data_IF_668906718171
#
_entry.id   IF_668906718171
#
_cell.length_a   1.000
_cell.length_b   1.000
_cell.length_c   1.000
_cell.angle_alpha   90.00
_cell.angle_beta   90.00
_cell.angle_gamma   90.00
#
_symmetry.space_group_name_H-M   'P 1'
#
loop_
_entity.id
_entity.type
_entity.pdbx_description
1 polymer ?
#
# COMPACT_ATOMS: atom_id res chain seq x y z
N UNK A 1 -6.11 50.30 -1.55
CA UNK A 1 -6.20 48.83 -2.36
C UNK A 1 -5.09 48.49 -1.27
N UNK A 2 -5.18 47.52 -0.21
CA UNK A 2 -4.17 47.00 0.37
C UNK A 2 -4.52 45.69 1.34
N UNK A 3 -5.50 45.37 1.83
CA UNK A 3 -6.08 44.13 2.43
C UNK A 3 -7.06 43.05 1.76
N UNK A 4 -7.91 43.40 1.09
CA UNK A 4 -8.80 42.99 0.38
C UNK A 4 -8.18 41.73 -0.69
N UNK A 5 -7.41 42.36 -1.85
CA UNK A 5 -6.36 41.58 -2.59
C UNK A 5 -4.92 40.45 -2.08
N UNK A 6 -5.02 40.37 -0.87
CA UNK A 6 -4.28 39.83 0.31
C UNK A 6 -4.90 38.29 0.73
N UNK A 7 -6.14 38.92 1.19
CA UNK A 7 -6.98 38.02 1.62
C UNK A 7 -7.92 36.79 0.54
N UNK A 8 -7.80 37.70 -0.75
CA UNK A 8 -8.33 36.98 -2.35
C UNK A 8 -7.31 35.94 -2.62
N UNK A 9 -5.85 36.51 -2.47
CA UNK A 9 -4.75 35.94 -2.69
C UNK A 9 -3.99 34.63 -1.91
N UNK A 10 -4.71 34.22 -0.84
CA UNK A 10 -4.47 33.28 0.10
C UNK A 10 -5.77 32.54 -0.15
N UNK A 11 -6.61 33.16 -0.39
CA UNK A 11 -7.63 32.26 -0.37
C UNK A 11 -7.78 31.04 -1.88
N UNK A 12 -7.01 32.15 -2.69
CA UNK A 12 -6.28 31.23 -4.32
C UNK A 12 -5.80 29.96 -3.79
N UNK A 13 -4.70 30.63 -2.76
CA UNK A 13 -3.53 29.76 -2.85
C UNK A 13 -4.23 28.40 -1.85
N UNK A 14 -5.21 28.51 -0.70
CA UNK A 14 -5.60 27.48 -0.22
C UNK A 14 -6.76 26.76 -1.38
N UNK A 15 -7.16 27.15 -2.55
CA UNK A 15 -8.05 26.54 -3.18
C UNK A 15 -7.12 25.26 -3.86
N UNK A 16 -5.99 26.57 -4.73
CA UNK A 16 -5.06 25.63 -5.11
C UNK A 16 -4.11 24.32 -4.54
N UNK A 17 -3.91 24.74 -3.36
CA UNK A 17 -3.28 23.43 -2.05
C UNK A 17 -4.23 22.05 -2.57
N UNK A 18 -5.27 22.65 -2.16
CA UNK A 18 -6.60 21.08 -2.20
C UNK A 18 -6.93 20.67 -3.41
N UNK A 19 -7.15 21.63 -4.64
CA UNK A 19 -6.87 20.92 -5.94
C UNK A 19 -5.87 20.24 -6.23
N UNK A 20 -4.63 20.83 -5.54
CA UNK A 20 -3.27 19.81 -5.92
C UNK A 20 -3.20 18.77 -5.26
N UNK A 21 -3.63 18.96 -4.24
CA UNK A 21 -3.67 17.29 -3.39
C UNK A 21 -4.85 16.49 -4.07
N UNK A 22 -6.37 16.80 -5.07
CA UNK A 22 -6.72 16.37 -5.18
C UNK A 22 -6.11 15.39 -6.92
N UNK A 23 -5.70 16.51 -7.50
CA UNK A 23 -4.72 16.16 -8.95
C UNK A 23 -3.59 14.94 -8.61
N UNK A 24 -3.24 15.13 -7.73
CA UNK A 24 -1.72 14.04 -7.19
C UNK A 24 -2.11 12.78 -7.10
N UNK A 25 -3.66 12.29 -6.61
CA UNK A 25 -4.86 11.57 -6.15
C UNK A 25 -5.12 10.79 -7.64
N UNK A 26 -5.48 11.57 -8.71
CA UNK A 26 -6.30 11.30 -9.54
C UNK A 26 -5.17 10.89 -10.82
N UNK A 27 -4.11 11.27 -10.53
CA UNK A 27 -2.67 11.14 -11.60
C UNK A 27 -2.62 9.14 -11.18
N UNK A 28 -2.09 8.84 -9.83
CA UNK A 28 -1.91 8.18 -9.70
C UNK A 28 -2.69 6.74 -10.10
N UNK A 29 -4.48 7.24 -10.20
CA UNK A 29 -4.97 6.24 -10.29
C UNK A 29 -4.69 5.77 -12.22
N UNK A 30 -5.00 7.24 -12.45
CA UNK A 30 -5.03 7.03 -14.02
C UNK A 30 -3.71 6.64 -14.33
N UNK A 31 -2.81 7.05 -14.33
CA UNK A 31 -1.31 5.82 -14.82
C UNK A 31 -0.56 5.41 -13.89
N UNK A 32 -0.78 4.85 -12.83
CA UNK A 32 -0.82 3.93 -12.11
C UNK A 32 -0.30 2.31 -12.71
N UNK A 33 0.25 1.86 -12.79
CA UNK A 33 1.07 0.00 -13.26
C UNK A 33 -0.33 -0.51 -12.52
N UNK A 34 -1.27 -1.38 -13.48
CA UNK A 34 -2.09 -1.92 -12.51
C UNK A 34 -1.44 -3.79 -12.23
N UNK A 35 -1.75 -3.86 -10.69
CA UNK A 35 -0.83 -4.42 -10.24
C UNK A 35 -2.09 -5.22 -9.51
N UNK A 36 -2.16 -6.75 -9.99
CA UNK A 36 -3.45 -7.81 -9.24
C UNK A 36 -2.66 -8.29 -7.85
N UNK A 37 -3.19 -8.07 -6.70
CA UNK A 37 -2.77 -8.65 -5.78
C UNK A 37 -3.65 -9.53 -4.95
N UNK A 38 -3.09 -10.94 -4.63
CA UNK A 38 -4.08 -11.98 -3.69
C UNK A 38 -3.61 -11.30 -2.29
N UNK A 39 -5.28 -11.31 -1.88
CA UNK A 39 -5.86 -11.17 -0.44
C UNK A 39 -5.78 -12.27 0.51
N UNK A 40 -5.20 -12.01 1.76
CA UNK A 40 -5.41 -13.04 2.80
C UNK A 40 -6.84 -12.96 3.46
N UNK A 41 -7.31 -14.21 3.61
CA UNK A 41 -8.98 -14.35 4.77
C UNK A 41 -8.50 -13.58 6.11
N UNK A 42 -9.29 -12.64 6.12
CA UNK A 42 -9.47 -11.21 7.29
C UNK A 42 -10.26 -11.87 8.23
N UNK A 43 -10.25 -11.82 9.35
CA UNK A 43 -11.07 -12.20 10.76
C UNK A 43 -12.30 -11.11 10.33
N UNK A 44 -13.63 -11.69 10.59
CA UNK A 44 -15.00 -9.93 10.50
C UNK A 44 -15.24 -9.88 11.93
N UNK A 45 -14.93 -8.33 12.30
CA UNK A 45 -15.17 -7.96 13.73
C UNK A 45 -15.29 -6.17 13.17
N UNK A 46 -16.05 -5.25 12.85
CA UNK A 46 -16.58 -4.04 13.40
C UNK A 46 -18.23 -3.82 13.20
N UNK A 47 -18.88 -3.74 14.35
CA UNK A 47 -19.97 -3.62 14.02
C UNK A 47 -20.84 -1.81 14.12
N UNK A 48 -20.03 -0.98 13.64
CA UNK A 48 -19.85 0.67 14.03
C UNK A 48 -19.44 1.26 13.73
N UNK A 49 -18.50 1.11 12.54
CA UNK A 49 -17.33 2.05 11.83
C UNK A 49 -18.46 2.31 9.84
N UNK A 50 -19.13 1.56 9.59
CA UNK A 50 -19.56 1.84 8.37
C UNK A 50 -18.92 0.38 7.59
N UNK A 51 -19.41 0.23 6.25
CA UNK A 51 -19.16 -1.09 5.79
C UNK A 51 -18.10 -0.81 5.01
N UNK A 52 -16.77 -1.54 5.80
CA UNK A 52 -15.63 -1.59 4.93
C UNK A 52 -14.80 -3.16 5.57
N UNK A 53 -14.25 -3.36 4.27
CA UNK A 53 -13.50 -5.23 4.45
C UNK A 53 -12.24 -4.59 4.72
N UNK A 54 -11.32 -5.15 5.92
CA UNK A 54 -10.09 -5.10 5.92
C UNK A 54 -9.38 -6.41 5.12
N UNK A 55 -8.74 -6.30 4.28
CA UNK A 55 -7.64 -6.65 3.85
C UNK A 55 -6.26 -7.52 3.83
N UNK A 56 -6.02 -8.81 3.98
CA UNK A 56 -4.62 -9.09 4.29
C UNK A 56 -3.93 -9.13 2.86
N UNK A 57 -2.77 -9.20 2.51
CA UNK A 57 -2.05 -9.17 1.58
C UNK A 57 -0.90 -10.33 1.68
N UNK A 58 -0.91 -11.17 0.63
CA UNK A 58 0.14 -12.35 0.65
C UNK A 58 1.76 -11.20 1.02
N UNK A 59 2.12 -10.58 -0.09
CA UNK A 59 3.20 -8.96 -0.27
C UNK A 59 2.92 -8.35 1.18
N UNK A 60 2.11 -8.39 2.31
CA UNK A 60 1.99 -7.61 3.55
C UNK A 60 3.06 -8.90 4.89
N UNK A 61 3.70 -10.28 4.37
CA UNK A 61 4.42 -11.12 5.42
C UNK A 61 5.29 -11.78 4.12
N UNK A 62 6.50 -11.07 4.50
CA UNK A 62 7.46 -11.36 3.28
C UNK A 62 8.80 -12.23 4.32
N UNK A 63 8.63 -13.13 3.85
CA UNK A 63 9.88 -13.79 4.55
C UNK A 63 11.23 -13.50 4.19
N UNK A 64 12.25 -13.43 5.18
CA UNK A 64 12.95 -12.63 4.66
C UNK A 64 14.32 -13.76 4.09
N UNK A 65 14.62 -14.87 4.16
CA UNK A 65 15.41 -15.56 3.28
C UNK A 65 14.54 -15.74 2.00
N UNK A 66 13.17 -16.04 1.34
CA UNK A 66 12.90 -15.93 0.39
C UNK A 66 12.82 -14.66 -0.55
N UNK A 67 13.66 -13.46 -0.92
CA UNK A 67 13.41 -12.48 -1.36
C UNK A 67 15.03 -11.91 -0.92
N UNK A 68 15.30 -10.42 -2.00
CA UNK A 68 16.72 -10.54 -1.62
C UNK A 68 16.10 -8.57 -1.17
N UNK A 69 17.32 -8.52 -0.21
CA UNK A 69 16.60 -7.59 0.95
C UNK A 69 17.89 -6.73 1.47
N UNK A 70 18.04 -5.48 1.66
CA UNK A 70 19.31 -4.81 2.09
C UNK A 70 18.95 -4.14 3.27
N UNK A 71 18.19 -4.94 4.42
CA UNK A 71 18.00 -4.27 5.27
C UNK A 71 18.96 -5.44 6.24
N UNK A 72 19.50 -4.95 7.15
CA UNK A 72 20.44 -5.60 8.32
C UNK A 72 19.69 -6.63 8.85
N UNK A 73 20.20 -7.79 9.60
CA UNK A 73 19.65 -8.62 9.99
C UNK A 73 19.01 -8.51 11.30
N UNK A 74 19.26 -7.58 12.05
CA UNK A 74 18.27 -6.91 13.15
C UNK A 74 17.51 -6.17 13.04
N UNK A 75 16.82 -5.82 11.77
CA UNK A 75 16.55 -4.65 11.39
C UNK A 75 17.21 -3.88 10.87
N UNK A 76 18.53 -3.43 11.99
CA UNK A 76 19.68 -2.45 11.73
C UNK A 76 19.61 -2.07 10.20
N UNK A 77 20.29 -0.89 10.33
CA UNK A 77 20.66 0.27 9.10
C UNK A 77 21.39 0.57 9.62
N UNK A 78 22.95 0.44 9.74
CA UNK A 78 23.74 2.03 10.19
C UNK A 78 24.05 1.78 11.65
N UNK A 79 23.46 0.42 12.85
CA UNK A 79 23.71 -0.31 13.67
C UNK A 79 22.84 0.83 14.69
N UNK A 80 21.91 1.00 14.32
CA UNK A 80 20.50 1.44 15.19
C UNK A 80 19.49 0.45 15.47
N UNK A 81 19.48 0.05 16.91
CA UNK A 81 18.70 -0.55 17.11
C UNK A 81 17.53 -0.96 16.31
N UNK A 82 16.51 -2.02 16.96
CA UNK A 82 15.41 -2.98 16.26
C UNK A 82 13.70 -1.96 16.91
N UNK A 83 14.06 -0.63 17.42
CA UNK A 83 13.24 0.01 18.15
C UNK A 83 12.92 1.34 17.33
N UNK A 84 13.50 1.43 16.27
CA UNK A 84 13.89 2.56 15.18
C UNK A 84 13.18 1.81 13.91
N UNK A 85 12.43 1.10 13.58
CA UNK A 85 12.27 0.00 12.38
C UNK A 85 10.45 0.43 11.88
N UNK A 86 9.73 0.52 13.40
CA UNK A 86 8.47 1.19 13.11
C UNK A 86 8.14 2.45 12.14
N UNK A 87 7.11 1.94 11.70
CA UNK A 87 6.58 3.05 10.79
C UNK A 87 7.91 3.34 9.34
N UNK A 88 9.00 2.75 9.55
CA UNK A 88 9.86 3.01 8.19
C UNK A 88 9.16 2.90 7.12
N UNK A 89 9.82 3.60 6.05
CA UNK A 89 8.95 3.89 4.71
C UNK A 89 10.35 2.88 4.02
N UNK A 90 9.59 1.81 3.39
CA UNK A 90 10.54 0.99 2.62
C UNK A 90 9.86 0.56 0.92
N UNK A 91 10.61 0.10 0.15
CA UNK A 91 10.01 0.20 -1.33
C UNK A 91 10.28 -1.18 -1.53
N UNK A 92 9.22 -2.04 -1.78
CA UNK A 92 9.11 -3.57 -1.98
C UNK A 92 8.66 -3.36 -3.49
N UNK A 93 9.96 -3.78 -4.22
CA UNK A 93 9.85 -4.26 -5.30
C UNK A 93 8.64 -5.80 -6.16
N UNK A 94 7.97 -5.72 -6.90
CA UNK A 94 6.78 -7.03 -7.41
C UNK A 94 7.22 -6.73 -8.99
N UNK A 95 7.26 -8.33 -9.27
CA UNK A 95 7.44 -8.86 -10.46
C UNK A 95 5.64 -9.41 -10.43
N UNK A 96 5.44 -9.95 -11.72
CA UNK A 96 4.56 -10.35 -12.03
C UNK A 96 4.59 -11.70 -11.96
N UNK A 97 4.02 -12.69 -11.55
CA UNK A 97 3.91 -14.46 -11.39
C UNK A 97 2.98 -14.87 -11.47
N UNK A 98 2.88 -15.15 -12.89
CA UNK A 98 1.25 -15.69 -12.96
C UNK A 98 0.09 -14.64 -13.59
N UNK A 99 -0.58 -14.63 -13.12
CA UNK A 99 -1.91 -13.65 -12.99
C UNK A 99 -1.36 -12.63 -11.69
N UNK A 100 -0.83 -12.77 -10.78
CA UNK A 100 -0.84 -11.93 -9.41
C UNK A 100 0.50 -11.79 -9.72
N UNK A 101 0.52 -10.26 -8.43
CA UNK A 101 2.03 -9.52 -8.26
C UNK A 101 2.90 -10.33 -7.37
N UNK A 102 3.91 -10.32 -7.08
CA UNK A 102 4.49 -10.95 -6.19
C UNK A 102 5.70 -10.22 -5.28
N UNK A 103 6.19 -9.96 -4.33
CA UNK A 103 7.29 -9.05 -3.53
C UNK A 103 8.32 -10.01 -3.92
N UNK A 104 9.24 -9.57 -4.86
CA UNK A 104 10.70 -10.15 -4.99
C UNK A 104 11.38 -9.37 -4.45
N UNK A 105 11.71 -8.48 -3.97
CA UNK A 105 12.96 -7.38 -3.34
C UNK A 105 12.60 -6.38 -2.49
N UNK A 106 13.35 -6.32 -1.66
CA UNK A 106 12.80 -4.85 -0.50
C UNK A 106 14.08 -3.79 -0.29
N UNK A 107 13.63 -2.99 -0.60
CA UNK A 107 14.99 -1.49 -0.47
C UNK A 107 14.69 -0.87 0.89
N UNK A 108 15.30 0.16 1.16
CA UNK A 108 15.11 1.19 2.44
C UNK A 108 15.02 2.23 1.47
N UNK A 109 15.99 2.26 0.46
CA UNK A 109 15.85 3.74 -1.10
C UNK A 109 15.10 3.57 -1.97
N UNK A 110 14.62 3.89 -2.50
CA UNK A 110 14.23 4.17 -3.75
C UNK A 110 15.18 3.34 -5.09
N UNK A 111 14.76 1.91 -5.43
CA UNK A 111 15.54 1.09 -5.99
C UNK A 111 15.36 1.51 -7.50
N UNK A 112 16.35 0.79 -8.31
CA UNK A 112 16.58 1.08 -9.61
C UNK A 112 15.57 -0.31 -10.72
N UNK A 113 14.38 -0.35 -11.40
CA UNK A 113 13.11 -0.92 -11.59
C UNK A 113 13.93 -1.55 -12.75
N UNK A 114 13.85 -3.24 -12.96
CA UNK A 114 14.32 -4.23 -14.34
C UNK A 114 12.81 -3.77 -15.20
N UNK A 115 12.85 -4.00 -16.43
CA UNK A 115 11.76 -4.03 -17.20
C UNK A 115 10.44 -4.89 -16.74
N UNK A 116 9.59 -4.35 -16.42
CA UNK A 116 8.59 -5.19 -16.29
C UNK A 116 8.12 -5.26 -14.48
N UNK A 117 9.31 -4.50 -13.64
CA UNK A 117 9.10 -4.56 -12.15
C UNK A 117 8.16 -3.45 -12.42
N UNK A 118 7.56 -3.46 -11.10
CA UNK A 118 6.99 -2.30 -10.17
C UNK A 118 7.32 -2.07 -8.81
N UNK A 119 7.45 -1.31 -8.11
CA UNK A 119 8.08 -0.64 -6.64
C UNK A 119 6.10 -0.01 -6.07
N UNK A 120 6.20 -0.33 -4.85
CA UNK A 120 5.03 0.07 -3.86
C UNK A 120 5.56 0.23 -2.65
N UNK A 121 5.27 1.62 -2.07
CA UNK A 121 6.13 1.86 -0.86
C UNK A 121 5.17 1.13 0.21
N UNK A 122 6.09 0.43 1.19
CA UNK A 122 5.23 0.14 2.15
C UNK A 122 5.80 0.87 3.46
N UNK A 123 5.08 0.60 4.85
CA UNK A 123 5.54 0.74 6.21
C UNK A 123 5.72 -0.60 6.94
N UNK A 124 7.09 -0.48 7.51
CA UNK A 124 7.55 -1.52 8.50
C UNK A 124 6.61 -1.25 9.42
N UNK A 125 5.98 -2.63 10.02
CA UNK A 125 5.04 -2.65 11.37
C UNK A 125 6.11 -3.13 12.26
N UNK A 126 6.47 -4.51 11.78
CA UNK A 126 7.70 -4.96 12.99
C UNK A 126 8.32 -6.14 11.89
N UNK A 127 8.85 -6.42 12.53
CA UNK A 127 10.26 -7.94 12.48
C UNK A 127 9.76 -8.71 13.34
N UNK A 128 9.12 -10.29 12.42
CA UNK A 128 9.00 -11.42 13.49
C UNK A 128 10.16 -12.30 13.62
N UNK A 129 10.89 -11.98 14.76
CA UNK A 129 12.45 -12.53 14.79
C UNK A 129 12.10 -14.26 14.86
N UNK A 130 10.78 -14.58 15.21
CA UNK A 130 10.58 -16.23 15.60
C UNK A 130 10.51 -16.71 14.12
N UNK A 131 9.55 -16.15 13.18
CA UNK A 131 9.09 -16.34 11.53
C UNK A 131 10.38 -15.80 10.46
N UNK A 132 11.38 -15.14 11.08
CA UNK A 132 11.96 -14.71 10.05
C UNK A 132 11.64 -13.59 8.55
N UNK A 133 11.36 -12.80 9.51
CA UNK A 133 9.46 -11.98 8.36
C UNK A 133 8.99 -10.53 8.68
N UNK A 134 9.57 -10.11 7.61
CA UNK A 134 8.64 -8.70 7.45
C UNK A 134 7.16 -8.57 7.61
N UNK A 135 6.73 -7.92 8.61
CA UNK A 135 5.03 -7.29 8.50
C UNK A 135 5.30 -6.23 7.66
N UNK A 136 4.29 -5.97 6.64
CA UNK A 136 4.37 -4.48 5.86
C UNK A 136 2.61 -4.05 5.95
N UNK A 137 2.67 -2.61 5.55
CA UNK A 137 1.21 -2.47 5.18
C UNK A 137 1.51 -1.12 4.12
N UNK A 138 0.73 -1.10 3.27
CA UNK A 138 1.03 -0.23 1.97
C UNK A 138 0.03 0.95 2.26
N UNK A 139 -1.41 0.77 2.73
CA UNK A 139 -2.24 1.77 3.17
C UNK A 139 -3.34 1.65 2.10
N UNK A 140 -3.45 0.32 1.78
CA UNK A 140 -4.48 -0.23 0.82
C UNK A 140 -5.31 -1.63 1.53
N UNK A 141 -5.11 -1.25 3.08
CA UNK A 141 -5.89 -2.44 4.14
C UNK A 141 -7.35 -2.00 4.09
N UNK A 142 -7.64 -1.21 3.92
CA UNK A 142 -9.03 -1.01 3.78
C UNK A 142 -9.61 -0.35 2.56
N UNK A 143 -10.61 -1.50 2.55
CA UNK A 143 -11.68 -1.21 1.27
C UNK A 143 -13.32 -0.67 1.64
N UNK A 144 -13.53 0.27 1.49
CA UNK A 144 -14.86 0.91 1.50
C UNK A 144 -15.59 0.31 0.44
N UNK A 145 -17.31 -0.18 1.25
CA UNK A 145 -18.12 -0.78 -0.10
C UNK A 145 -19.71 -0.01 0.50
N UNK A 146 -20.52 0.15 -0.45
CA UNK A 146 -22.12 0.47 -0.08
C UNK A 146 -22.40 -0.27 0.66
N UNK A 147 -23.59 0.19 1.87
CA UNK A 147 -24.45 -0.61 2.55
C UNK A 147 -24.80 -1.43 1.94
N UNK A 148 -24.98 -3.06 2.99
CA UNK A 148 -25.38 -4.32 2.32
C UNK A 148 -24.75 -5.02 1.21
N UNK A 149 -23.42 -4.34 0.83
CA UNK A 149 -22.10 -5.54 0.53
C UNK A 149 -21.34 -5.78 0.66
N UNK A 150 -21.11 -5.31 2.27
CA UNK A 150 -19.68 -5.86 2.64
C UNK A 150 -19.85 -7.42 3.08
N UNK A 151 -20.60 -7.88 3.99
CA UNK A 151 -21.28 -8.83 4.23
C UNK A 151 -20.58 -9.91 3.06
N UNK A 152 -21.29 -9.73 1.79
CA UNK A 152 -20.93 -10.76 0.92
C UNK A 152 -19.58 -11.27 0.28
N UNK A 153 -19.04 -9.43 0.41
CA UNK A 153 -17.43 -9.63 0.15
C UNK A 153 -16.73 -10.69 1.59
N UNK A 154 -17.05 -9.89 2.74
CA UNK A 154 -16.23 -10.79 4.13
C UNK A 154 -17.16 -12.35 4.05
N UNK A 155 -17.43 -13.14 3.84
CA UNK A 155 -18.22 -14.34 3.45
C UNK A 155 -17.17 -14.76 2.61
N UNK A 156 -16.51 -14.28 1.53
CA UNK A 156 -15.68 -14.61 0.85
C UNK A 156 -14.17 -15.10 1.25
N UNK A 157 -13.26 -16.29 0.90
CA UNK A 157 -11.90 -16.40 1.73
C UNK A 157 -11.35 -15.86 0.65
N UNK A 158 -11.54 -15.75 -0.53
CA UNK A 158 -10.63 -15.72 -1.83
C UNK A 158 -11.31 -14.55 -2.63
N UNK A 159 -10.44 -13.00 -2.14
CA UNK A 159 -10.58 -11.99 -2.50
C UNK A 159 -9.04 -11.49 -3.51
N UNK A 160 -9.50 -10.92 -4.48
CA UNK A 160 -7.77 -10.43 -5.31
C UNK A 160 -8.42 -8.65 -5.48
N UNK A 161 -7.38 -8.05 -5.07
CA UNK A 161 -7.45 -6.63 -5.12
C UNK A 161 -7.32 -6.56 -6.31
N UNK A 162 -7.18 -4.97 -7.14
CA UNK A 162 -6.55 -4.51 -8.41
C UNK A 162 -6.15 -3.35 -7.78
N UNK A 163 -4.90 -3.12 -8.01
CA UNK A 163 -4.53 -2.05 -7.44
C UNK A 163 -3.36 -1.04 -8.28
N UNK A 164 -3.74 0.39 -8.23
CA UNK A 164 -3.24 1.12 -9.26
C UNK A 164 -1.97 1.64 -8.48
N UNK A 165 -0.47 1.40 -8.93
CA UNK A 165 0.50 2.07 -8.27
C UNK A 165 1.70 2.84 -9.15
N UNK A 166 1.64 4.26 -8.45
CA UNK A 166 2.34 5.20 -9.70
C UNK A 166 3.77 5.07 -9.03
N UNK A 167 4.40 5.72 -10.24
CA UNK A 167 6.06 5.70 -10.80
C UNK A 167 6.78 6.01 -8.76
N UNK A 168 6.03 6.75 -8.13
CA UNK A 168 6.20 7.16 -6.46
C UNK A 168 5.92 6.27 -5.42
N UNK A 169 5.09 5.08 -5.90
CA UNK A 169 5.11 3.87 -5.63
C UNK A 169 3.89 4.22 -4.28
N UNK A 170 3.21 4.91 -4.50
CA UNK A 170 2.00 5.22 -3.85
C UNK A 170 0.84 4.25 -4.80
N UNK A 171 0.04 3.56 -3.54
CA UNK A 171 -0.95 2.59 -4.10
C UNK A 171 -2.43 3.29 -3.68
N UNK A 172 -3.37 2.81 -4.46
CA UNK A 172 -4.85 3.25 -4.81
C UNK A 172 -5.11 1.60 -5.01
N UNK A 173 -6.30 1.27 -4.49
CA UNK A 173 -7.52 0.27 -4.67
C UNK A 173 -7.96 0.41 -5.64
N UNK A 174 -8.46 -0.16 -6.96
CA UNK A 174 -9.56 0.36 -8.16
C UNK A 174 -10.62 -0.52 -8.25
N UNK A 175 -10.32 -1.80 -7.71
CA UNK A 175 -11.60 -3.00 -7.57
C UNK A 175 -11.04 -3.88 -6.84
N UNK A 176 -12.11 -4.34 -5.86
CA UNK A 176 -11.51 -5.81 -5.07
C UNK A 176 -12.78 -7.01 -5.98
N UNK A 177 -12.35 -7.98 -6.43
CA UNK A 177 -13.24 -8.93 -6.96
C UNK A 177 -12.86 -10.49 -6.41
N UNK A 178 -13.93 -11.22 -6.08
CA UNK A 178 -13.93 -12.61 -6.06
C UNK A 178 -13.12 -13.75 -7.06
N UNK A 179 -12.23 -14.34 -6.24
CA UNK A 179 -11.66 -14.79 -7.79
C UNK A 179 -12.34 -15.76 -7.83
N UNK A 180 -12.72 -15.81 -9.18
CA UNK A 180 -13.55 -17.30 -10.07
C UNK A 180 -12.49 -18.25 -10.16
N UNK A 181 -12.91 -19.42 -9.46
CA UNK A 181 -12.55 -20.42 -9.54
C UNK A 181 -13.02 -21.25 -11.46
#
# INVERSE_FOLDING_TARGET
MKRGHKLFLIVILQVVFLLGMVGFKYHTLHFGAPVLLKTLPVDPWDMFRGEYVRLGYEISSIKRGGIEDNLNASGQVNGIKQEIYQNKTLYVVLEKRGNYWSAVSIWDKKPRLKDGQVFIKARLQYYDNRRDEYRLTYGIESYYVPEGEGKKLERQSNLEALVRVDRFGNAVIETVSIIKS
#
